data_IF_066729046048
#
_entry.id   IF_066729046048
#
_cell.length_a   1.000
_cell.length_b   1.000
_cell.length_c   1.000
_cell.angle_alpha   90.00
_cell.angle_beta   90.00
_cell.angle_gamma   90.00
#
_symmetry.space_group_name_H-M   'P 1'
#
loop_
_entity.id
_entity.type
_entity.pdbx_description
1 polymer ?
#
# COMPACT_ATOMS: atom_id res chain seq x y z
N UNK A 1 -23.67 1.95 2.44
CA UNK A 1 -23.47 2.31 0.90
C UNK A 1 -25.00 3.36 0.58
N UNK A 2 -24.21 4.48 -0.46
CA UNK A 2 -25.50 5.35 -0.67
C UNK A 2 -26.51 4.35 -1.79
N UNK A 3 -27.58 4.62 -2.24
CA UNK A 3 -28.41 3.58 -2.72
C UNK A 3 -27.90 3.37 -4.10
N UNK A 4 -27.53 2.46 -5.29
CA UNK A 4 -26.73 2.01 -5.77
C UNK A 4 -28.21 2.41 -6.99
N UNK A 5 -27.70 3.26 -8.26
CA UNK A 5 -28.19 3.81 -9.02
C UNK A 5 -27.41 2.13 -10.07
N UNK A 6 -28.53 1.50 -10.42
CA UNK A 6 -27.89 -0.34 -11.37
C UNK A 6 -27.09 0.66 -13.07
N UNK A 7 -27.55 1.36 -13.36
CA UNK A 7 -27.29 2.32 -14.77
C UNK A 7 -25.69 3.20 -14.52
N UNK A 8 -25.25 3.34 -13.26
CA UNK A 8 -24.21 3.97 -12.87
C UNK A 8 -22.83 3.43 -12.54
N UNK A 9 -21.95 3.97 -13.41
CA UNK A 9 -20.72 3.53 -13.47
C UNK A 9 -20.18 4.49 -11.96
N UNK A 10 -19.42 3.72 -11.15
CA UNK A 10 -18.36 4.41 -10.20
C UNK A 10 -17.21 3.69 -10.14
N UNK A 11 -16.37 5.23 -9.69
CA UNK A 11 -15.01 4.63 -9.68
C UNK A 11 -14.23 3.57 -8.48
N UNK A 12 -13.47 3.07 -9.18
CA UNK A 12 -13.00 1.73 -7.96
C UNK A 12 -11.75 2.30 -7.40
N UNK A 13 -11.24 2.01 -6.35
CA UNK A 13 -9.68 1.91 -5.00
C UNK A 13 -9.67 0.77 -4.96
N UNK A 14 -8.51 0.25 -5.26
CA UNK A 14 -7.83 -0.71 -4.61
C UNK A 14 -7.37 -0.51 -2.85
N UNK A 15 -7.77 -0.98 -2.11
CA UNK A 15 -7.23 -0.47 -0.60
C UNK A 15 -6.18 -1.66 -0.25
N UNK A 16 -5.35 -1.67 -0.42
CA UNK A 16 -3.48 -1.90 -0.36
C UNK A 16 -3.90 -2.42 1.31
N UNK A 17 -4.18 -3.22 2.13
CA UNK A 17 -3.20 -3.31 3.70
C UNK A 17 -2.20 -3.61 4.08
N UNK A 18 -1.81 -3.25 5.01
CA UNK A 18 -0.58 -3.40 5.72
C UNK A 18 0.06 -4.49 6.14
N UNK A 19 0.96 -4.77 7.02
CA UNK A 19 1.46 -5.83 7.73
C UNK A 19 0.17 -5.81 9.53
N UNK A 20 0.04 -7.22 9.49
CA UNK A 20 -0.59 -7.34 10.40
C UNK A 20 -1.23 -9.05 10.31
N UNK A 21 -1.87 -9.49 11.51
CA UNK A 21 -2.39 -11.09 10.95
C UNK A 21 -3.93 -11.04 10.27
N UNK A 22 -4.56 -10.26 10.21
CA UNK A 22 -5.67 -9.91 9.53
C UNK A 22 -5.64 -9.99 8.19
N UNK A 23 -4.49 -9.53 7.07
CA UNK A 23 -4.78 -8.89 5.77
C UNK A 23 -6.06 -8.00 5.62
N UNK A 24 -6.69 -7.99 4.51
CA UNK A 24 -7.70 -7.20 4.21
C UNK A 24 -8.84 -7.01 5.14
N UNK A 25 -8.82 -7.54 5.93
CA UNK A 25 -9.81 -7.86 7.26
C UNK A 25 -10.16 -6.83 7.63
N UNK A 26 -9.94 -5.08 8.21
CA UNK A 26 -9.44 -4.46 8.76
C UNK A 26 -10.00 -3.36 7.61
N UNK A 27 -9.20 -3.59 7.15
CA UNK A 27 -9.17 -2.46 5.83
C UNK A 27 -10.92 -2.06 5.31
N UNK A 28 -11.21 -3.19 5.39
CA UNK A 28 -12.44 -3.78 4.64
C UNK A 28 -13.84 -3.32 5.49
N UNK A 29 -13.40 -3.28 6.67
CA UNK A 29 -14.13 -2.91 7.88
C UNK A 29 -14.58 -3.80 8.50
N UNK A 30 -14.18 -4.95 8.22
CA UNK A 30 -14.77 -6.60 9.11
C UNK A 30 -14.17 -6.50 10.48
N UNK A 31 -15.39 -6.41 11.44
CA UNK A 31 -15.60 -6.15 12.90
C UNK A 31 -16.27 -7.38 13.44
N UNK A 32 -16.36 -8.71 12.88
CA UNK A 32 -17.07 -10.04 13.43
C UNK A 32 -16.15 -10.06 14.65
N UNK A 33 -15.28 -10.24 15.27
CA UNK A 33 -14.37 -10.34 16.18
C UNK A 33 -13.81 -9.07 17.14
N UNK A 34 -13.55 -9.70 18.57
CA UNK A 34 -12.90 -8.40 19.40
C UNK A 34 -11.70 -7.87 18.61
N UNK A 35 -10.34 -9.13 18.31
CA UNK A 35 -9.49 -8.25 17.48
C UNK A 35 -9.83 -7.68 16.52
N UNK A 36 -10.48 -8.15 15.61
CA UNK A 36 -10.82 -7.19 14.45
C UNK A 36 -11.24 -5.69 14.58
N UNK A 37 -11.91 -5.94 15.35
CA UNK A 37 -12.83 -4.30 15.92
C UNK A 37 -11.47 -3.44 16.72
N UNK A 38 -10.59 -3.95 17.78
CA UNK A 38 -9.79 -3.02 17.99
C UNK A 38 -8.81 -3.02 17.04
N UNK A 39 -8.65 -3.94 15.84
CA UNK A 39 -7.04 -3.55 15.36
C UNK A 39 -7.76 -2.07 14.33
N UNK A 40 -8.83 -2.42 13.33
CA UNK A 40 -9.76 -1.30 13.08
C UNK A 40 -9.77 0.00 13.92
N UNK A 41 -10.08 -0.28 15.23
CA UNK A 41 -10.31 1.37 16.49
C UNK A 41 -8.68 2.13 16.33
N UNK A 42 -7.96 0.82 16.55
CA UNK A 42 -6.42 1.24 17.03
C UNK A 42 -5.48 2.11 15.85
N UNK A 43 -6.21 2.09 14.29
CA UNK A 43 -5.56 2.17 13.50
C UNK A 43 -6.31 3.23 12.65
N UNK A 44 -7.63 3.40 13.04
CA UNK A 44 -8.11 3.82 11.80
C UNK A 44 -8.44 3.01 10.52
N UNK A 45 -8.21 1.58 10.53
CA UNK A 45 -8.03 0.74 9.43
C UNK A 45 -9.11 0.50 8.72
N UNK A 46 -10.05 0.88 8.32
CA UNK A 46 -11.48 1.06 7.93
C UNK A 46 -11.42 1.88 6.60
N UNK A 47 -10.26 1.93 6.43
CA UNK A 47 -10.15 2.80 5.26
C UNK A 47 -11.09 2.88 3.47
N UNK A 48 -11.07 1.51 3.42
CA UNK A 48 -11.42 0.79 2.48
C UNK A 48 -13.33 1.00 2.94
N UNK A 49 -13.75 0.56 3.37
CA UNK A 49 -14.98 0.47 4.32
C UNK A 49 -15.33 2.11 4.26
N UNK A 50 -14.60 2.90 4.90
CA UNK A 50 -14.76 4.46 4.40
C UNK A 50 -15.17 4.95 3.27
N UNK A 51 -14.38 4.81 2.43
CA UNK A 51 -14.11 4.89 0.81
C UNK A 51 -16.16 4.35 0.09
N UNK A 52 -16.02 2.82 0.53
CA UNK A 52 -17.20 2.54 -0.15
C UNK A 52 -18.37 3.31 0.82
N UNK A 53 -18.75 4.40 1.84
CA UNK A 53 -19.52 5.04 2.15
C UNK A 53 -19.51 6.13 1.73
N UNK A 54 -18.39 6.38 0.41
CA UNK A 54 -18.73 7.77 -0.04
C UNK A 54 -18.62 7.54 -1.69
N UNK A 55 -19.20 6.34 -1.78
CA UNK A 55 -19.63 5.70 -3.19
C UNK A 55 -18.69 4.95 -4.07
N UNK A 56 -17.45 4.81 -3.85
CA UNK A 56 -16.46 4.41 -4.57
C UNK A 56 -16.59 2.74 -4.70
N UNK A 57 -16.41 2.13 -5.63
CA UNK A 57 -16.46 0.52 -5.36
C UNK A 57 -14.79 0.36 -4.74
N UNK A 58 -14.65 -0.40 -3.73
CA UNK A 58 -13.97 -0.54 -3.33
C UNK A 58 -13.20 -2.09 -3.09
N UNK A 59 -11.96 -2.45 -2.97
CA UNK A 59 -11.64 -4.04 -3.73
C UNK A 59 -10.22 -4.14 -2.66
N UNK A 60 -10.06 -5.15 -1.98
CA UNK A 60 -9.02 -5.70 -1.19
C UNK A 60 -8.77 -7.30 -2.02
N UNK A 61 -7.42 -7.25 -1.74
CA UNK A 61 -6.81 -8.85 -1.69
C UNK A 61 -5.44 -9.43 -0.47
N UNK A 62 -5.50 -10.08 -0.18
CA UNK A 62 -4.59 -10.64 0.72
C UNK A 62 -3.52 -10.82 -0.38
N UNK A 63 -2.08 -10.13 -0.03
CA UNK A 63 -1.40 -10.02 -0.30
C UNK A 63 -0.86 -11.67 0.49
N UNK A 64 0.43 -12.55 -0.76
CA UNK A 64 1.12 -13.35 -0.66
C UNK A 64 1.61 -13.41 1.28
N UNK A 65 1.27 -14.54 2.23
CA UNK A 65 1.72 -14.44 3.42
C UNK A 65 0.59 -13.90 4.53
N UNK A 66 -0.36 -13.32 4.12
CA UNK A 66 -1.33 -12.65 4.66
C UNK A 66 -2.68 -12.87 4.84
N UNK A 67 -3.88 -13.35 5.86
CA UNK A 67 -4.79 -13.38 5.95
C UNK A 67 -5.32 -14.33 5.08
N UNK A 68 -5.98 -15.00 4.47
CA UNK A 68 -6.34 -16.05 3.43
C UNK A 68 -5.43 -17.13 2.72
N UNK A 69 -4.40 -15.72 3.08
CA UNK A 69 -2.87 -16.39 1.98
C UNK A 69 -2.14 -16.45 2.73
N UNK A 70 -2.00 -16.80 3.89
CA UNK A 70 -0.84 -17.06 5.39
C UNK A 70 -1.30 -18.80 5.29
N UNK A 71 -0.37 -19.69 4.95
CA UNK A 71 -0.57 -21.36 4.86
C UNK A 71 -0.31 -21.63 6.89
N UNK A 72 -0.55 -20.42 7.40
CA UNK A 72 0.17 -20.71 8.91
C UNK A 72 1.04 -22.07 9.42
N UNK A 73 1.93 -21.98 8.54
CA UNK A 73 2.78 -23.13 8.67
C UNK A 73 3.91 -22.15 9.76
N UNK A 74 4.73 -22.95 10.11
CA UNK A 74 5.85 -22.30 11.55
C UNK A 74 6.53 -23.06 11.04
N UNK A 75 8.03 -21.74 10.39
CA UNK A 75 9.26 -22.46 10.18
C UNK A 75 9.96 -23.45 10.89
N UNK A 76 10.75 -24.11 10.50
CA UNK A 76 10.81 -25.64 11.41
C UNK A 76 12.26 -25.02 12.82
N UNK A 77 13.17 -24.22 12.06
CA UNK A 77 14.05 -24.08 12.89
C UNK A 77 14.39 -23.07 13.40
N UNK A 78 13.83 -21.77 13.08
CA UNK A 78 14.08 -20.10 13.46
C UNK A 78 12.74 -19.61 14.51
N UNK A 79 13.01 -19.18 15.48
CA UNK A 79 11.94 -18.68 16.09
C UNK A 79 11.68 -17.06 15.66
N UNK A 80 10.12 -17.26 14.83
CA UNK A 80 9.88 -16.46 13.70
C UNK A 80 8.82 -15.44 15.03
N UNK A 81 9.10 -13.97 14.62
CA UNK A 81 8.42 -13.39 15.04
C UNK A 81 7.34 -12.58 14.58
N UNK A 82 5.89 -13.08 14.29
CA UNK A 82 5.19 -11.75 13.84
C UNK A 82 5.22 -12.14 12.10
N UNK A 83 4.41 -11.44 11.19
CA UNK A 83 3.89 -11.18 10.14
C UNK A 83 4.96 -10.89 8.93
N UNK A 84 5.66 -10.18 9.61
CA UNK A 84 7.22 -9.71 9.12
C UNK A 84 8.22 -10.85 8.52
N UNK A 85 8.09 -11.76 9.04
CA UNK A 85 8.90 -13.20 9.21
C UNK A 85 7.91 -13.74 7.83
N UNK A 86 7.37 -14.01 7.90
CA UNK A 86 6.75 -14.52 6.90
C UNK A 86 6.70 -14.26 5.44
N UNK A 87 6.43 -12.77 5.25
CA UNK A 87 7.16 -11.54 4.13
C UNK A 87 8.90 -12.10 3.69
N UNK A 88 9.92 -12.35 4.90
CA UNK A 88 10.95 -12.92 4.45
C UNK A 88 10.94 -14.15 3.77
N UNK A 89 10.10 -14.87 4.59
CA UNK A 89 10.31 -16.46 4.14
C UNK A 89 9.64 -16.61 2.67
N UNK A 90 8.60 -16.02 2.23
CA UNK A 90 7.83 -15.75 0.79
C UNK A 90 8.82 -14.84 -0.10
N UNK A 91 9.76 -14.17 0.53
CA UNK A 91 10.67 -13.69 -0.01
C UNK A 91 12.16 -14.76 -0.62
N UNK A 92 12.65 -15.15 0.58
CA UNK A 92 13.61 -16.22 0.00
C UNK A 92 13.10 -17.19 -1.25
N UNK A 93 11.89 -17.56 -0.86
CA UNK A 93 11.36 -19.11 -1.87
C UNK A 93 11.20 -18.41 -3.44
N UNK A 94 10.92 -17.36 -3.51
CA UNK A 94 10.51 -16.29 -5.29
C UNK A 94 11.99 -16.16 -5.31
N UNK A 95 12.69 -16.03 -4.45
CA UNK A 95 14.29 -15.31 -5.18
C UNK A 95 14.61 -16.94 -5.40
N UNK A 96 14.36 -17.99 -5.07
CA UNK A 96 14.74 -19.05 -5.17
C UNK A 96 14.44 -19.70 -6.81
N UNK A 97 13.58 -19.12 -7.09
CA UNK A 97 12.57 -18.97 -8.30
C UNK A 97 12.93 -18.04 -9.40
N UNK A 98 13.61 -16.96 -8.70
CA UNK A 98 14.47 -16.11 -9.85
C UNK A 98 13.42 -15.01 -9.54
N UNK A 99 12.02 -14.97 -9.06
CA UNK A 99 11.41 -13.87 -9.11
C UNK A 99 11.36 -12.97 -7.27
N UNK A 100 10.66 -11.94 -7.03
CA UNK A 100 10.60 -11.27 -5.83
C UNK A 100 8.44 -11.36 -5.55
N UNK A 101 8.71 -11.41 -4.04
CA UNK A 101 7.33 -11.55 -3.60
C UNK A 101 7.10 -10.44 -3.70
N UNK A 102 7.36 -9.26 -4.06
CA UNK A 102 6.80 -8.25 -4.35
C UNK A 102 6.22 -8.38 -5.99
N UNK A 103 7.07 -8.65 -7.12
CA UNK A 103 6.68 -9.06 -8.47
C UNK A 103 5.20 -9.86 -8.48
N UNK A 104 5.52 -11.24 -7.79
CA UNK A 104 4.11 -11.40 -7.62
C UNK A 104 2.81 -10.98 -6.73
N UNK A 105 3.45 -10.33 -5.99
CA UNK A 105 2.12 -9.79 -5.27
C UNK A 105 1.67 -8.34 -6.56
N UNK A 106 2.60 -7.69 -7.03
CA UNK A 106 2.14 -6.69 -8.31
C UNK A 106 1.20 -7.65 -9.37
N UNK A 107 1.58 -8.73 -9.87
CA UNK A 107 0.86 -9.34 -11.08
C UNK A 107 -0.54 -10.31 -10.24
N UNK A 108 -0.66 -10.33 -8.68
CA UNK A 108 -2.12 -10.91 -8.23
C UNK A 108 -2.69 -9.22 -8.50
N UNK A 109 -2.33 -8.05 -7.64
CA UNK A 109 -3.09 -7.05 -7.80
C UNK A 109 -3.66 -6.55 -8.97
N UNK A 110 -2.40 -6.85 -10.23
CA UNK A 110 -2.91 -6.46 -11.79
C UNK A 110 -4.27 -7.30 -11.99
N UNK A 111 -4.44 -8.86 -11.77
CA UNK A 111 -5.32 -10.06 -12.05
C UNK A 111 -6.50 -9.26 -11.40
N UNK A 112 -6.16 -8.99 -10.11
CA UNK A 112 -7.34 -8.17 -9.45
C UNK A 112 -8.19 -7.15 -10.08
N UNK A 113 -7.37 -6.20 -10.42
CA UNK A 113 -7.57 -4.80 -11.12
C UNK A 113 -8.73 -5.49 -12.38
N UNK A 114 -7.67 -6.26 -13.32
CA UNK A 114 -8.40 -6.50 -14.26
C UNK A 114 -9.87 -7.41 -14.24
N UNK A 115 -9.82 -7.81 -13.40
CA UNK A 115 -11.44 -8.55 -12.58
C UNK A 115 -12.76 -7.73 -12.41
N UNK A 116 -12.28 -6.29 -11.30
CA UNK A 116 -12.79 -5.80 -11.47
C UNK A 116 -12.98 -4.54 -12.22
N UNK A 117 -11.99 -4.31 -12.97
CA UNK A 117 -12.75 -3.48 -14.22
C UNK A 117 -13.43 -4.05 -15.06
N UNK A 118 -13.44 -5.39 -14.86
CA UNK A 118 -14.51 -6.33 -15.96
C UNK A 118 -16.21 -5.53 -15.51
N UNK A 119 -16.41 -5.54 -14.34
CA UNK A 119 -18.01 -5.12 -13.79
C UNK A 119 -18.18 -4.15 -14.03
N UNK A 120 -19.71 -4.50 -14.49
CA UNK A 120 -21.03 -3.31 -15.18
C UNK A 120 -20.63 -2.32 -14.62
N UNK A 121 -21.19 -2.51 -12.91
CA UNK A 121 -21.22 -1.42 -12.58
C UNK A 121 -19.94 -0.46 -11.84
N UNK A 122 -18.55 -0.82 -12.37
CA UNK A 122 -17.53 -0.01 -11.96
C UNK A 122 -16.92 0.95 -13.96
N UNK A 123 -16.52 2.08 -12.88
CA UNK A 123 -15.58 2.82 -14.51
C UNK A 123 -13.92 2.54 -14.24
N UNK A 124 -13.73 1.82 -15.01
CA UNK A 124 -12.47 0.95 -15.51
C UNK A 124 -11.47 2.55 -15.95
N UNK A 125 -12.21 3.66 -16.67
CA UNK A 125 -11.55 4.75 -16.54
C UNK A 125 -10.90 5.56 -15.09
N UNK A 126 -11.65 5.30 -14.36
CA UNK A 126 -11.29 6.41 -12.96
C UNK A 126 -10.78 4.61 -11.78
N UNK A 127 -9.86 4.36 -11.46
CA UNK A 127 -9.24 3.64 -10.79
C UNK A 127 -8.37 4.19 -9.73
N UNK A 128 -8.47 4.30 -8.69
CA UNK A 128 -7.59 4.50 -7.42
C UNK A 128 -6.87 3.68 -6.58
N UNK A 129 -5.81 3.99 -5.91
CA UNK A 129 -5.33 3.05 -5.16
C UNK A 129 -4.71 3.71 -4.42
N UNK A 130 -4.79 2.92 -3.08
CA UNK A 130 -4.19 3.46 -1.70
C UNK A 130 -3.67 2.52 -0.49
N UNK A 131 -3.16 2.97 0.26
CA UNK A 131 -2.76 1.68 1.28
C UNK A 131 -1.83 2.47 2.44
N UNK A 132 -2.26 1.86 3.60
CA UNK A 132 -1.28 2.09 4.93
C UNK A 132 0.17 1.32 5.24
N UNK A 133 1.06 1.67 5.60
CA UNK A 133 2.40 1.63 5.99
C UNK A 133 2.65 0.27 4.76
N UNK A 134 2.62 -0.87 4.71
CA UNK A 134 3.27 -2.16 3.95
C UNK A 134 2.19 -2.07 2.64
N UNK A 135 0.88 -1.79 2.95
CA UNK A 135 0.04 -1.24 1.58
C UNK A 135 0.05 0.00 1.14
N UNK A 136 0.80 0.95 1.71
CA UNK A 136 1.61 2.15 0.90
C UNK A 136 3.09 1.62 -0.29
N UNK A 137 3.91 0.60 0.55
CA UNK A 137 4.66 -0.10 -0.58
C UNK A 137 3.93 -0.60 -1.72
N UNK A 138 2.53 -1.24 -1.58
CA UNK A 138 1.52 -2.12 -2.78
C UNK A 138 1.05 -0.93 -3.64
N UNK A 139 0.92 0.61 -2.56
CA UNK A 139 0.47 1.12 -3.44
C UNK A 139 1.19 2.00 -4.58
N UNK A 140 2.26 2.19 -4.01
CA UNK A 140 3.74 2.87 -4.89
C UNK A 140 3.78 2.00 -6.25
N UNK A 141 4.00 0.39 -5.92
CA UNK A 141 4.37 -0.45 -6.83
C UNK A 141 3.02 -0.83 -7.91
N UNK A 142 1.78 -0.71 -7.53
CA UNK A 142 0.71 -0.72 -8.63
C UNK A 142 0.47 0.59 -9.05
N UNK A 143 1.06 1.81 -8.47
CA UNK A 143 0.58 2.89 -9.11
C UNK A 143 1.89 2.88 -10.55
N UNK A 144 3.17 2.51 -10.11
CA UNK A 144 4.42 2.29 -11.03
C UNK A 144 3.93 1.35 -11.91
N UNK A 145 3.52 -0.05 -11.78
CA UNK A 145 3.36 -0.88 -12.76
C UNK A 145 2.01 -1.05 -13.30
N UNK A 146 1.04 -0.13 -12.97
CA UNK A 146 0.11 0.11 -13.35
C UNK A 146 -0.66 1.23 -14.06
N UNK A 147 -0.94 1.63 -15.03
CA UNK A 147 -1.10 3.19 -15.86
C UNK A 147 -2.37 3.32 -15.25
N UNK A 148 -3.41 2.22 -15.40
CA UNK A 148 -4.59 2.51 -14.88
C UNK A 148 -5.35 3.22 -13.46
N UNK A 149 -4.53 3.23 -12.97
CA UNK A 149 -4.50 3.88 -11.59
C UNK A 149 -4.30 5.39 -11.75
N UNK A 150 -5.28 6.15 -12.13
CA UNK A 150 -5.32 7.57 -12.47
C UNK A 150 -5.13 8.43 -10.81
N UNK A 151 -5.52 8.13 -9.63
CA UNK A 151 -5.06 8.48 -8.44
C UNK A 151 -4.32 7.82 -7.32
N UNK A 152 -3.42 8.23 -6.70
CA UNK A 152 -2.83 6.81 -5.72
C UNK A 152 -2.34 8.11 -4.10
N UNK A 153 -2.69 7.20 -3.34
CA UNK A 153 -2.72 7.43 -1.84
C UNK A 153 -1.64 7.25 -0.86
N UNK A 154 -0.22 7.45 -0.93
CA UNK A 154 0.70 6.65 0.51
C UNK A 154 0.14 6.82 1.56
N UNK A 155 -0.28 5.94 2.42
CA UNK A 155 -0.24 6.66 4.04
C UNK A 155 1.30 5.79 5.00
N UNK A 156 1.47 6.67 5.54
CA UNK A 156 2.96 6.25 6.06
C UNK A 156 3.45 5.52 5.84
N UNK A 157 3.83 5.64 4.40
CA UNK A 157 5.00 4.95 3.82
C UNK A 157 6.02 6.06 3.02
N UNK A 158 6.50 6.73 3.67
CA UNK A 158 7.57 7.63 3.24
C UNK A 158 8.64 7.38 4.32
N UNK A 159 9.98 7.87 3.40
CA UNK A 159 10.97 7.85 3.95
C UNK A 159 12.54 7.84 2.92
N UNK A 160 13.70 7.63 3.33
CA UNK A 160 14.57 7.27 2.27
C UNK A 160 14.92 5.93 3.06
N UNK A 161 15.33 5.05 1.44
CA UNK A 161 15.66 3.54 1.97
C UNK A 161 16.85 3.10 2.57
N UNK A 162 18.07 4.18 2.39
CA UNK A 162 19.04 4.40 3.46
C UNK A 162 18.64 4.01 4.97
N UNK A 163 17.58 5.38 5.60
CA UNK A 163 17.11 5.48 6.33
C UNK A 163 16.37 4.46 7.30
N UNK A 164 15.44 4.25 6.35
CA UNK A 164 14.47 2.77 6.68
C UNK A 164 14.43 1.35 7.06
N UNK A 165 15.74 1.43 5.79
CA UNK A 165 15.66 -0.35 5.16
C UNK A 165 16.84 -0.65 5.63
N UNK A 166 18.10 0.29 5.50
CA UNK A 166 19.06 -0.50 6.15
C UNK A 166 19.44 -0.14 7.57
N UNK A 167 19.20 1.60 7.74
CA UNK A 167 19.69 1.78 9.60
C UNK A 167 18.77 1.44 10.16
N UNK A 168 17.85 1.22 10.08
CA UNK A 168 16.46 0.94 11.02
C UNK A 168 16.39 -0.40 10.59
N UNK A 169 16.66 -1.06 9.92
CA UNK A 169 16.40 -2.94 9.54
C UNK A 169 14.67 -2.81 9.72
N UNK A 170 14.12 -1.89 9.03
CA UNK A 170 12.60 -1.79 8.97
C UNK A 170 11.56 -2.37 7.96
N UNK A 171 12.86 -2.92 6.71
CA UNK A 171 12.41 -3.34 5.69
C UNK A 171 11.63 -4.67 6.03
N UNK A 172 11.11 -5.54 5.05
CA UNK A 172 10.71 -6.83 4.74
C UNK A 172 11.23 -7.59 3.40
N UNK A 173 10.77 -8.64 3.17
CA UNK A 173 10.88 -9.41 1.86
C UNK A 173 9.98 -8.95 0.66
N UNK A 174 8.85 -8.39 1.23
CA UNK A 174 7.67 -7.60 0.63
C UNK A 174 7.66 -6.73 -0.35
N UNK A 175 9.14 -5.69 0.45
CA UNK A 175 9.74 -4.51 -0.22
C UNK A 175 10.62 -4.15 -1.32
N UNK A 176 11.53 -5.62 -1.12
CA UNK A 176 12.69 -5.81 -1.59
C UNK A 176 12.49 -6.34 -3.13
N UNK A 177 13.16 -5.19 -3.62
CA UNK A 177 13.19 -5.56 -5.23
C UNK A 177 14.98 -5.82 -5.27
N UNK A 178 15.82 -6.67 -6.01
CA UNK A 178 17.76 -6.34 -5.88
C UNK A 178 18.42 -5.53 -6.44
N UNK A 179 19.25 -5.03 -5.91
CA UNK A 179 19.65 -3.54 -7.17
C UNK A 179 19.10 -2.61 -7.19
N UNK A 180 17.70 -2.46 -7.09
CA UNK A 180 16.93 -1.27 -7.16
C UNK A 180 17.56 0.44 -6.44
N UNK A 181 18.03 0.21 -5.38
CA UNK A 181 18.83 1.08 -4.42
C UNK A 181 20.10 1.85 -4.82
N UNK A 182 20.79 0.65 -5.70
CA UNK A 182 21.48 0.71 -6.47
C UNK A 182 21.62 2.48 -7.93
N UNK A 183 19.96 2.36 -8.46
CA UNK A 183 19.21 2.97 -9.20
C UNK A 183 18.66 4.04 -8.72
N UNK A 184 17.81 4.37 -7.72
CA UNK A 184 16.77 5.26 -7.65
C UNK A 184 16.67 4.85 -5.58
N UNK A 185 16.34 6.05 -4.96
CA UNK A 185 15.81 5.78 -3.98
C UNK A 185 13.81 5.68 -3.73
N UNK A 186 13.36 5.63 -2.78
CA UNK A 186 11.92 5.53 -2.19
C UNK A 186 11.29 7.29 -3.14
N UNK A 187 11.42 8.39 -2.39
CA UNK A 187 11.33 9.44 -3.15
C UNK A 187 11.57 9.82 -4.46
N UNK A 188 12.21 9.26 -5.21
CA UNK A 188 12.94 8.86 -7.03
C UNK A 188 11.66 8.34 -7.62
N UNK A 189 11.26 6.60 -6.45
CA UNK A 189 10.37 5.92 -7.00
C UNK A 189 8.69 6.79 -6.71
N UNK A 190 8.21 7.54 -5.99
CA UNK A 190 7.25 8.51 -5.67
C UNK A 190 7.23 9.00 -6.16
N UNK A 191 8.44 9.80 -6.67
CA UNK A 191 8.52 10.89 -8.27
C UNK A 191 7.87 10.61 -9.40
N UNK A 192 8.56 8.84 -9.51
CA UNK A 192 8.21 8.51 -10.93
C UNK A 192 6.36 8.36 -11.34
N UNK A 193 5.32 8.43 -9.90
CA UNK A 193 4.41 8.86 -10.29
C UNK A 193 3.69 10.14 -11.35
N UNK A 194 4.68 11.02 -11.00
CA UNK A 194 4.44 12.24 -11.91
C UNK A 194 3.72 11.55 -13.46
N UNK A 195 2.72 12.27 -14.27
CA UNK A 195 2.24 13.46 -13.36
C UNK A 195 0.83 13.28 -12.67
N UNK A 196 0.67 12.00 -12.03
CA UNK A 196 -0.71 11.67 -12.30
C UNK A 196 -1.21 12.12 -10.61
N UNK A 197 -1.99 12.30 -9.94
CA UNK A 197 -1.78 12.88 -8.43
C UNK A 197 -1.68 11.98 -7.55
N UNK A 198 -0.93 12.53 -6.70
CA UNK A 198 -0.48 11.77 -5.19
C UNK A 198 -0.47 12.36 -4.32
N UNK A 199 -1.51 11.72 -3.07
CA UNK A 199 -1.57 12.03 -1.99
C UNK A 199 -0.55 11.26 -1.22
N UNK A 200 0.10 11.86 -0.23
CA UNK A 200 1.33 11.75 0.68
C UNK A 200 0.84 12.12 1.95
N UNK A 201 0.80 11.39 2.68
CA UNK A 201 0.00 11.13 4.50
C UNK A 201 1.04 10.68 5.23
N UNK A 202 1.44 11.44 6.60
CA UNK A 202 1.99 11.09 6.98
C UNK A 202 1.93 11.58 8.45
N UNK A 203 2.35 10.52 9.38
CA UNK A 203 2.17 11.08 10.48
C UNK A 203 2.86 11.50 11.46
N UNK A 204 2.19 12.68 11.92
CA UNK A 204 3.83 13.68 12.49
C UNK A 204 4.23 12.78 13.94
N UNK A 205 3.72 11.95 14.72
CA UNK A 205 4.36 11.02 15.96
C UNK A 205 4.44 9.74 15.12
N UNK A 206 4.34 9.23 14.08
CA UNK A 206 4.74 8.03 13.53
C UNK A 206 6.10 7.46 14.05
N UNK A 207 6.03 6.02 14.83
CA UNK A 207 6.94 5.81 15.07
C UNK A 207 8.06 4.84 14.33
N UNK A 208 7.35 4.47 13.57
CA UNK A 208 7.82 3.77 11.89
C UNK A 208 8.24 4.40 11.00
N UNK A 209 7.86 5.54 10.74
CA UNK A 209 8.32 6.67 9.52
C UNK A 209 8.71 7.81 9.75
N UNK A 210 9.38 7.96 10.56
CA UNK A 210 9.84 9.37 11.06
C UNK A 210 9.42 10.73 10.42
N UNK A 211 9.39 11.65 11.25
CA UNK A 211 7.93 12.49 10.15
C UNK A 211 9.57 13.49 9.77
N UNK A 212 10.35 13.75 10.32
CA UNK A 212 11.66 14.24 9.57
C UNK A 212 12.03 13.61 8.28
N UNK A 213 12.46 12.73 8.70
CA UNK A 213 12.91 11.75 7.26
C UNK A 213 11.78 11.15 6.02
N UNK A 214 10.41 11.37 6.77
CA UNK A 214 9.32 11.13 5.95
C UNK A 214 8.83 12.73 5.10
N UNK A 215 9.29 13.85 5.86
CA UNK A 215 9.16 15.13 5.05
C UNK A 215 10.18 15.48 3.97
N UNK A 216 11.39 14.70 4.40
CA UNK A 216 12.49 14.74 3.53
C UNK A 216 12.37 14.31 2.35
N UNK A 217 12.02 12.69 2.18
CA UNK A 217 11.55 12.39 0.91
C UNK A 217 10.29 12.92 0.32
N UNK A 218 9.01 13.18 1.00
CA UNK A 218 8.11 14.18 0.49
C UNK A 218 8.75 15.80 -0.15
N UNK A 219 9.41 16.67 0.41
CA UNK A 219 10.32 17.66 -0.58
C UNK A 219 11.11 16.92 -2.00
N UNK A 220 11.55 16.08 -2.00
CA UNK A 220 12.35 15.42 -3.13
C UNK A 220 11.24 15.12 -3.79
N UNK A 221 9.93 14.20 -3.48
CA UNK A 221 9.11 13.79 -4.58
C UNK A 221 8.66 15.73 -4.75
N UNK A 222 8.20 16.32 -4.34
CA UNK A 222 7.64 17.74 -5.12
C UNK A 222 9.08 18.42 -5.75
N UNK A 223 10.17 18.22 -5.40
CA UNK A 223 11.08 18.45 -6.45
C UNK A 223 10.75 17.91 -7.92
N UNK A 224 10.51 16.79 -7.68
CA UNK A 224 10.16 15.66 -9.01
C UNK A 224 9.29 16.13 -9.54
N UNK A 225 7.56 16.36 -9.16
CA UNK A 225 6.51 16.93 -9.54
C UNK A 225 6.38 18.23 -9.93
N UNK A 226 7.26 19.06 -8.95
CA UNK A 226 7.52 20.47 -10.02
C UNK A 226 8.63 20.52 -11.01
N UNK A 227 9.52 19.84 -11.61
CA UNK A 227 10.33 19.34 -12.47
C UNK A 227 9.68 19.15 -13.76
N UNK A 228 8.67 18.13 -13.12
CA UNK A 228 7.48 17.73 -14.36
C UNK A 228 6.61 18.79 -15.01
N UNK A 229 6.82 19.34 -13.96
CA UNK A 229 5.80 21.33 -13.82
C UNK A 229 4.14 20.76 -13.95
N UNK A 230 3.82 19.79 -12.96
CA UNK A 230 2.40 19.33 -12.17
C UNK A 230 2.94 19.53 -10.61
N UNK A 231 2.85 20.52 -10.21
CA UNK A 231 3.39 20.60 -8.74
C UNK A 231 1.82 20.33 -8.21
N UNK A 232 1.02 21.13 -8.82
CA UNK A 232 -0.78 20.93 -8.04
C UNK A 232 -0.90 19.42 -8.02
N UNK A 233 -0.47 18.53 -8.52
CA UNK A 233 -0.68 17.16 -8.59
C UNK A 233 -0.67 16.65 -7.27
N UNK A 234 0.63 16.84 -6.77
CA UNK A 234 1.36 16.22 -5.54
C UNK A 234 0.43 17.40 -4.10
N UNK A 235 -0.24 16.56 -3.45
CA UNK A 235 -0.39 17.30 -1.96
C UNK A 235 0.15 16.21 -0.87
N UNK A 236 0.10 17.04 0.43
CA UNK A 236 0.50 16.38 1.62
C UNK A 236 -0.65 16.09 3.08
N UNK A 237 -0.76 14.64 3.18
CA UNK A 237 -1.73 15.66 4.60
C UNK A 237 -0.52 15.00 5.83
N UNK A 238 -0.37 16.60 6.59
CA UNK A 238 0.83 15.54 7.74
C UNK A 238 -0.33 15.77 9.19
N UNK A 239 -0.65 14.53 9.32
CA UNK A 239 -2.09 14.72 10.07
C UNK A 239 -1.61 14.63 11.61
N UNK A 240 -1.93 14.94 12.92
CA UNK A 240 -1.44 14.55 14.39
C UNK A 240 -1.71 13.66 15.28
N UNK A 241 -1.50 12.47 14.14
CA UNK A 241 -1.44 10.83 14.68
C UNK A 241 -0.11 10.41 14.64
N UNK A 242 0.07 9.06 15.23
CA UNK A 242 1.08 8.07 14.74
C UNK A 242 0.99 7.01 13.46
N UNK A 243 0.90 6.15 13.43
CA UNK A 243 1.02 5.20 12.22
C UNK A 243 -0.50 4.62 11.96
N UNK A 244 -0.93 5.47 11.05
CA UNK A 244 -1.96 5.23 10.51
C UNK A 244 -3.29 6.03 11.64
#
# INVERSE_FOLDING_TARGET
PPEIDENEKRPAILCCHGHGPFGKEPVMGNTSSPELRENVRAHNYAYGHQMAKLGYVTYAIDWIGFGERNDNQKPNFRNQNGDRDWCNLYYLHATMLGMTSLSINVSHGQAATDFVSGMDFVDADRLGVMGLSGGGTMTLWMGLCDERFKAIEIICYSDLWAHFGIRHINYCGMQVAPGLYKLVDLPDAQGLLAPRPLLVDIGAYDSCFKVDTAMACFEQVREIYRAAGVEENLQLDLHPGEHG
#
